data_IF_205338530253
#
_entry.id   IF_205338530253
#
_cell.length_a   1.000
_cell.length_b   1.000
_cell.length_c   1.000
_cell.angle_alpha   90.00
_cell.angle_beta   90.00
_cell.angle_gamma   90.00
#
_symmetry.space_group_name_H-M   'P 1'
#
loop_
_entity.id
_entity.type
_entity.pdbx_description
1 polymer ?
#
# COMPACT_ATOMS: atom_id res chain seq x y z
N UNK A 1 57.89 -5.52 32.45
CA UNK A 1 57.12 -4.44 33.45
C UNK A 1 56.14 -4.59 33.06
N UNK A 2 55.02 -4.19 34.45
CA UNK A 2 53.10 -5.01 34.25
C UNK A 2 52.94 -3.44 34.32
N UNK A 3 51.97 -3.80 32.24
CA UNK A 3 51.43 -2.55 31.97
C UNK A 3 50.05 -2.10 33.00
N UNK A 4 49.68 -0.79 32.84
CA UNK A 4 48.53 -0.49 33.14
C UNK A 4 47.62 -0.60 32.57
N UNK A 5 45.90 -0.91 33.40
CA UNK A 5 44.73 -0.71 32.47
C UNK A 5 45.06 0.50 31.66
N UNK A 6 44.18 0.42 30.71
CA UNK A 6 44.37 1.50 29.49
C UNK A 6 43.13 2.68 29.59
N UNK A 7 42.03 2.49 30.76
CA UNK A 7 40.92 2.61 30.98
C UNK A 7 41.03 4.28 31.84
N UNK A 8 40.82 5.29 31.96
CA UNK A 8 41.17 6.79 32.36
C UNK A 8 40.65 5.83 33.89
N UNK A 9 41.67 6.77 34.96
CA UNK A 9 41.43 6.31 36.15
C UNK A 9 41.49 5.29 37.01
N UNK A 10 41.57 4.28 35.83
CA UNK A 10 41.87 2.84 36.31
C UNK A 10 42.88 2.72 37.09
N UNK A 11 43.72 2.38 38.33
CA UNK A 11 44.71 1.98 38.58
C UNK A 11 45.67 0.48 38.37
N UNK A 12 44.58 -0.37 38.30
CA UNK A 12 44.87 -1.92 38.02
C UNK A 12 45.62 -2.53 36.93
N UNK A 13 46.93 -3.01 37.56
CA UNK A 13 47.56 -4.02 36.36
C UNK A 13 46.46 -4.52 35.14
N UNK A 14 47.18 -4.50 34.00
CA UNK A 14 46.18 -5.22 32.95
C UNK A 14 46.72 -6.43 33.47
N UNK A 15 45.77 -7.56 32.34
CA UNK A 15 45.46 -8.96 32.70
C UNK A 15 45.49 -9.32 31.04
N UNK A 16 45.26 -8.46 30.42
CA UNK A 16 45.52 -8.76 29.00
C UNK A 16 44.92 -7.80 27.75
N UNK A 17 45.23 -7.99 26.72
CA UNK A 17 45.25 -6.82 25.20
C UNK A 17 43.95 -7.75 24.90
N UNK A 18 42.74 -6.35 25.05
CA UNK A 18 41.44 -6.79 23.87
C UNK A 18 42.27 -6.80 22.19
N UNK A 19 41.67 -7.97 21.58
CA UNK A 19 42.56 -8.19 20.20
C UNK A 19 41.10 -6.51 19.32
N UNK A 20 39.87 -6.96 19.59
CA UNK A 20 39.10 -5.81 18.90
C UNK A 20 39.51 -4.26 18.69
N UNK A 21 39.60 -3.75 20.53
CA UNK A 21 40.01 -2.56 20.23
C UNK A 21 41.83 -2.26 20.33
N UNK A 22 42.77 -2.82 20.81
CA UNK A 22 44.43 -2.80 21.24
C UNK A 22 44.21 -2.44 22.35
N UNK A 23 43.40 -2.47 23.40
CA UNK A 23 44.05 -1.75 24.45
C UNK A 23 44.03 -2.26 25.75
N UNK A 24 44.95 -2.47 26.97
CA UNK A 24 45.70 -3.34 27.95
C UNK A 24 44.08 -3.29 28.93
N UNK A 25 43.66 -4.42 29.20
CA UNK A 25 42.43 -4.30 30.25
C UNK A 25 42.60 -4.92 31.30
N UNK A 26 42.04 -4.65 32.66
CA UNK A 26 42.62 -5.30 33.58
C UNK A 26 41.12 -6.16 33.92
N UNK A 27 40.89 -7.15 34.39
CA UNK A 27 40.40 -8.26 34.46
C UNK A 27 39.06 -8.10 34.32
N UNK A 28 38.69 -6.50 35.35
CA UNK A 28 37.46 -6.47 35.64
C UNK A 28 36.74 -5.80 34.40
N UNK A 29 37.66 -4.33 33.79
CA UNK A 29 37.40 -3.91 32.38
C UNK A 29 36.88 -4.97 31.32
N UNK A 30 38.34 -5.94 31.40
CA UNK A 30 37.71 -6.93 30.04
C UNK A 30 36.33 -7.40 30.06
N UNK A 31 35.63 -7.97 31.41
CA UNK A 31 34.83 -8.62 31.82
C UNK A 31 33.39 -7.87 31.31
N UNK A 32 33.91 -6.29 31.67
CA UNK A 32 32.40 -5.47 31.15
C UNK A 32 32.50 -4.90 29.78
N UNK A 33 34.10 -5.20 29.16
CA UNK A 33 34.16 -4.85 27.81
C UNK A 33 33.04 -6.13 27.20
N UNK A 34 33.25 -7.18 27.38
CA UNK A 34 33.21 -8.57 26.92
C UNK A 34 31.14 -8.10 26.90
N UNK A 35 31.26 -8.23 27.95
CA UNK A 35 29.18 -8.03 28.71
C UNK A 35 28.92 -6.55 27.93
N UNK A 36 29.81 -5.41 27.37
CA UNK A 36 28.90 -4.45 26.33
C UNK A 36 28.88 -5.49 24.78
N UNK A 37 30.15 -6.09 24.50
CA UNK A 37 29.90 -6.51 23.21
C UNK A 37 28.97 -7.70 22.79
N UNK A 38 28.38 -8.52 23.91
CA UNK A 38 27.54 -9.59 24.04
C UNK A 38 25.81 -8.90 23.83
N UNK A 39 25.94 -7.76 24.65
CA UNK A 39 24.64 -6.69 24.80
C UNK A 39 24.58 -6.16 23.43
N UNK A 40 25.31 -5.94 22.31
CA UNK A 40 25.25 -5.44 21.33
C UNK A 40 25.00 -6.59 20.07
N UNK A 41 24.85 -7.95 20.52
CA UNK A 41 24.10 -9.34 20.01
C UNK A 41 22.73 -9.46 19.84
N UNK A 42 22.52 -8.47 21.14
CA UNK A 42 21.02 -8.84 21.18
C UNK A 42 19.99 -7.84 20.00
N UNK A 43 20.38 -6.84 19.98
CA UNK A 43 19.54 -5.96 18.66
C UNK A 43 19.88 -7.04 17.68
N UNK A 44 21.17 -7.40 17.44
CA UNK A 44 21.50 -7.91 15.66
C UNK A 44 20.62 -9.19 15.84
N UNK A 45 20.37 -9.67 16.90
CA UNK A 45 19.28 -11.09 16.82
C UNK A 45 18.32 -10.66 16.71
N UNK A 46 17.27 -9.55 17.48
CA UNK A 46 16.42 -9.22 17.09
C UNK A 46 15.75 -8.60 15.29
N UNK A 47 17.10 -8.01 14.55
CA UNK A 47 17.38 -7.78 13.36
C UNK A 47 16.80 -9.02 12.79
N UNK A 48 17.74 -9.75 12.91
CA UNK A 48 17.76 -11.46 12.09
C UNK A 48 16.21 -11.92 12.17
N UNK A 49 15.79 -11.98 13.41
CA UNK A 49 14.23 -12.27 13.47
C UNK A 49 13.26 -11.99 12.62
N UNK A 50 13.48 -10.49 12.68
CA UNK A 50 12.48 -9.57 12.32
C UNK A 50 12.96 -9.57 10.78
N UNK A 51 13.79 -9.78 9.69
CA UNK A 51 13.95 -10.01 8.70
C UNK A 51 13.47 -11.86 8.19
N UNK A 52 13.70 -12.67 9.39
CA UNK A 52 13.61 -14.00 9.15
C UNK A 52 11.48 -14.00 8.99
N UNK A 53 10.65 -13.53 9.94
CA UNK A 53 9.44 -12.95 9.57
C UNK A 53 8.92 -12.75 8.70
N UNK A 54 9.77 -11.33 8.17
CA UNK A 54 9.56 -10.49 6.69
C UNK A 54 10.10 -11.59 5.40
N UNK A 55 10.52 -12.39 5.38
CA UNK A 55 10.59 -13.14 5.11
C UNK A 55 9.75 -14.46 4.57
N UNK A 56 9.43 -14.85 5.75
CA UNK A 56 7.97 -15.54 6.27
C UNK A 56 6.98 -15.14 5.53
N UNK A 57 6.40 -14.07 5.40
CA UNK A 57 5.54 -13.03 5.19
C UNK A 57 5.32 -12.67 4.25
N UNK A 58 6.57 -12.84 3.18
CA UNK A 58 6.42 -12.72 1.56
C UNK A 58 5.40 -13.16 1.44
N UNK A 59 4.32 -13.03 0.51
CA UNK A 59 3.38 -13.76 -0.26
C UNK A 59 4.02 -14.11 -1.52
N UNK A 60 4.67 -15.03 -1.54
CA UNK A 60 5.33 -16.04 -2.78
C UNK A 60 4.06 -16.42 -3.66
N UNK A 61 2.95 -17.03 -3.32
CA UNK A 61 1.85 -17.32 -3.75
C UNK A 61 1.23 -16.19 -4.51
N UNK A 62 0.89 -14.77 -4.04
CA UNK A 62 0.50 -13.38 -4.62
C UNK A 62 1.56 -13.01 -5.70
N UNK A 63 2.70 -13.66 -6.03
CA UNK A 63 3.58 -12.91 -6.91
C UNK A 63 3.35 -13.71 -8.04
N UNK A 64 3.60 -14.97 -7.44
CA UNK A 64 2.99 -16.46 -8.63
C UNK A 64 1.73 -16.39 -9.20
N UNK A 65 0.65 -15.72 -8.40
CA UNK A 65 -0.42 -15.78 -8.96
C UNK A 65 -0.56 -14.97 -9.67
N UNK A 66 0.28 -13.25 -9.47
CA UNK A 66 0.30 -12.10 -10.79
C UNK A 66 1.08 -12.76 -11.72
N UNK A 67 2.08 -13.65 -11.59
CA UNK A 67 2.58 -13.56 -12.73
C UNK A 67 1.27 -15.01 -13.94
N UNK A 68 0.99 -15.59 -13.22
CA UNK A 68 0.15 -16.44 -14.11
C UNK A 68 -1.08 -15.52 -14.60
N UNK A 69 -1.34 -14.28 -13.98
CA UNK A 69 -2.54 -13.58 -14.60
C UNK A 69 -1.74 -12.79 -15.73
N UNK A 70 -0.76 -12.22 -15.92
CA UNK A 70 -0.25 -11.80 -16.81
C UNK A 70 -0.48 -12.75 -17.84
N UNK A 71 -0.13 -13.96 -18.14
CA UNK A 71 -0.11 -15.12 -19.40
C UNK A 71 -1.08 -15.46 -19.52
N UNK A 72 -2.42 -15.62 -18.45
CA UNK A 72 -3.55 -15.86 -18.90
C UNK A 72 -4.28 -14.67 -19.59
N UNK A 73 -3.59 -13.41 -19.37
CA UNK A 73 -4.27 -12.07 -20.38
C UNK A 73 -3.50 -12.06 -21.70
N UNK A 74 -2.34 -12.45 -21.90
CA UNK A 74 -1.39 -12.72 -22.74
C UNK A 74 -2.15 -13.29 -23.56
N UNK A 75 -2.34 -14.75 -23.24
CA UNK A 75 -3.46 -16.15 -24.25
C UNK A 75 -4.81 -15.42 -24.68
N UNK A 76 -5.61 -14.42 -23.57
CA UNK A 76 -6.34 -13.75 -24.12
C UNK A 76 -6.69 -12.88 -25.25
N UNK A 77 -5.37 -12.19 -25.41
CA UNK A 77 -5.02 -11.42 -26.30
C UNK A 77 -4.68 -11.86 -27.55
N UNK A 78 -4.06 -13.11 -27.43
CA UNK A 78 -3.60 -13.29 -28.68
C UNK A 78 -5.16 -14.48 -29.46
N UNK A 79 -5.62 -14.82 -28.50
CA UNK A 79 -7.36 -15.65 -29.26
C UNK A 79 -8.09 -14.27 -29.85
N UNK A 80 -8.42 -13.42 -28.89
CA UNK A 80 -8.90 -12.39 -29.77
C UNK A 80 -8.46 -11.65 -31.19
N UNK A 81 -7.07 -11.35 -31.03
CA UNK A 81 -6.22 -11.30 -32.31
C UNK A 81 -6.68 -12.37 -33.24
N UNK A 82 -6.02 -13.99 -32.98
CA UNK A 82 -6.40 -14.60 -33.60
C UNK A 82 -8.17 -14.72 -34.34
N UNK A 83 -9.04 -14.65 -33.79
CA UNK A 83 -10.36 -14.32 -34.15
C UNK A 83 -10.61 -12.86 -35.10
N UNK A 84 -10.29 -12.28 -34.76
CA UNK A 84 -10.18 -10.76 -35.61
C UNK A 84 -9.54 -10.76 -36.90
N UNK A 85 -8.17 -11.63 -37.16
CA UNK A 85 -8.27 -12.14 -38.46
C UNK A 85 -8.82 -12.67 -39.20
N UNK A 86 -9.48 -13.95 -38.71
CA UNK A 86 -10.07 -15.00 -39.00
C UNK A 86 -11.17 -14.06 -39.67
N UNK A 87 -12.32 -13.75 -38.90
CA UNK A 87 -13.23 -13.01 -39.10
C UNK A 87 -12.90 -11.67 -40.24
N UNK A 88 -12.09 -11.00 -40.36
CA UNK A 88 -11.70 -10.39 -41.44
C UNK A 88 -11.11 -11.09 -42.60
N UNK A 89 -10.55 -12.49 -42.58
CA UNK A 89 -10.88 -13.30 -44.02
C UNK A 89 -11.55 -13.65 -44.67
N UNK A 90 -12.43 -14.32 -43.28
CA UNK A 90 -14.21 -14.43 -44.07
C UNK A 90 -14.75 -13.43 -44.54
N UNK A 91 -14.93 -11.97 -43.98
CA UNK A 91 -15.06 -10.72 -44.78
C UNK A 91 -14.74 -10.80 -46.28
N UNK A 92 -13.67 -10.41 -46.26
CA UNK A 92 -12.86 -10.64 -47.53
C UNK A 92 -13.32 -11.65 -48.70
N UNK A 93 -13.51 -13.09 -47.97
CA UNK A 93 -14.04 -14.18 -48.47
C UNK A 93 -15.33 -14.10 -49.20
N UNK A 94 -16.31 -13.40 -48.45
CA UNK A 94 -17.47 -12.78 -48.89
C UNK A 94 -17.78 -11.80 -49.74
N UNK A 95 -16.87 -10.67 -49.23
CA UNK A 95 -16.56 -9.48 -50.90
C UNK A 95 -16.16 -10.44 -52.14
N UNK A 96 -15.26 -11.35 -52.23
CA UNK A 96 -14.82 -11.86 -53.26
C UNK A 96 -15.97 -12.31 -54.12
N UNK A 97 -16.89 -13.53 -53.05
CA UNK A 97 -17.68 -14.12 -53.70
C UNK A 97 -18.64 -13.37 -54.59
N UNK A 98 -19.40 -12.32 -53.59
CA UNK A 98 -20.13 -11.26 -54.30
C UNK A 98 -20.05 -10.42 -55.18
N UNK A 99 -19.00 -9.92 -55.37
CA UNK A 99 -18.22 -9.36 -56.60
C UNK A 99 -18.11 -10.22 -57.80
N UNK A 100 -17.84 -11.69 -57.73
CA UNK A 100 -17.75 -12.96 -58.76
C UNK A 100 -19.42 -12.55 -59.33
N UNK A 101 -20.10 -13.44 -58.36
CA UNK A 101 -21.69 -13.27 -58.63
C UNK A 101 -22.49 -12.09 -59.07
N UNK A 102 -22.14 -10.68 -58.75
CA UNK A 102 -22.49 -9.80 -59.30
C UNK A 102 -21.88 -9.37 -60.73
N UNK A 103 -21.30 -9.82 -60.89
CA UNK A 103 -20.47 -9.50 -62.34
C UNK A 103 -21.19 -10.67 -63.46
N UNK A 104 -21.40 -11.87 -62.97
CA UNK A 104 -22.44 -13.17 -63.58
C UNK A 104 -23.88 -12.67 -63.66
N UNK A 105 -24.29 -12.26 -63.13
CA UNK A 105 -25.75 -11.11 -62.66
C UNK A 105 -25.94 -10.03 -63.66
N UNK A 106 -25.04 -9.06 -63.74
CA UNK A 106 -24.95 -8.30 -64.66
C UNK A 106 -24.42 -8.49 -66.07
N UNK A 107 -23.95 -9.81 -66.41
CA UNK A 107 -23.99 -10.48 -67.58
C UNK A 107 -25.35 -11.10 -67.66
N UNK A 108 -26.14 -11.65 -67.25
CA UNK A 108 -27.53 -12.04 -67.22
C UNK A 108 -28.10 -11.56 -67.19
N UNK A 109 -28.40 -9.96 -67.07
CA UNK A 109 -29.13 -9.25 -67.01
C UNK A 109 -29.32 -8.67 -68.49
N UNK A 110 -28.21 -8.10 -68.65
CA UNK A 110 -27.68 -7.55 -70.36
C UNK A 110 -28.16 -9.20 -71.89
N UNK A 111 -28.30 -10.36 -71.45
CA UNK A 111 -28.57 -10.90 -71.76
C UNK A 111 -29.81 -11.06 -71.98
N UNK A 112 -30.79 -11.11 -71.06
CA UNK A 112 -32.00 -10.75 -70.95
C UNK A 112 -32.37 -9.21 -71.71
N UNK A 113 -32.54 -8.32 -71.47
CA UNK A 113 -32.21 -7.15 -72.29
C UNK A 113 -32.27 -7.23 -73.64
N UNK A 114 -31.18 -8.19 -74.11
CA UNK A 114 -31.42 -8.41 -75.66
C UNK A 114 -32.46 -9.22 -76.32
N UNK A 115 -32.84 -9.95 -75.56
CA UNK A 115 -33.99 -10.77 -75.77
C UNK A 115 -35.17 -10.46 -75.51
N UNK A 116 -35.05 -9.19 -74.80
CA UNK A 116 -36.69 -8.31 -74.92
C UNK A 116 -36.80 -7.89 -76.20
N UNK A 117 -35.65 -6.90 -76.51
CA UNK A 117 -35.49 -5.99 -77.32
C UNK A 117 -35.96 -6.66 -78.57
N UNK A 118 -35.02 -8.30 -79.06
CA UNK A 118 -35.51 -9.07 -79.93
C UNK A 118 -36.74 -9.28 -80.13
N UNK A 119 -37.50 -9.99 -79.07
CA UNK A 119 -38.71 -9.89 -78.65
C UNK A 119 -39.86 -8.80 -79.50
N UNK A 120 -39.31 -7.42 -79.14
CA UNK A 120 -40.11 -6.71 -79.09
C UNK A 120 -39.93 -5.84 -80.94
N UNK A 121 -38.56 -6.36 -81.42
CA UNK A 121 -38.68 -5.26 -83.10
C UNK A 121 -39.42 -6.97 -83.73
N UNK A 122 -39.59 -7.88 -83.66
CA UNK A 122 -40.25 -8.47 -84.15
C UNK A 122 -39.31 -9.53 -85.80
N UNK A 123 -37.71 -8.83 -85.60
CA UNK A 123 -36.98 -9.44 -86.90
C UNK A 123 -36.14 -10.31 -86.14
N UNK A 124 -36.35 -10.96 -85.96
CA UNK A 124 -35.25 -12.18 -85.13
C UNK A 124 -34.67 -13.21 -86.01
N UNK A 125 -33.55 -12.76 -86.43
CA UNK A 125 -32.78 -13.48 -87.64
C UNK A 125 -32.02 -14.90 -86.81
N UNK A 126 -31.69 -15.84 -87.74
CA UNK A 126 -31.44 -17.36 -87.21
C UNK A 126 -29.67 -16.99 -86.44
N UNK A 127 -28.70 -15.55 -86.77
CA UNK A 127 -27.78 -14.96 -86.18
C UNK A 127 -27.98 -14.94 -84.45
N UNK A 128 -28.97 -13.94 -84.86
CA UNK A 128 -29.23 -13.60 -83.36
C UNK A 128 -29.65 -14.82 -82.23
N UNK A 129 -30.21 -15.75 -82.66
CA UNK A 129 -30.55 -16.88 -81.94
C UNK A 129 -29.09 -18.19 -81.60
N UNK A 130 -28.19 -17.53 -82.61
CA UNK A 130 -27.15 -18.56 -82.66
C UNK A 130 -26.50 -17.56 -81.47
N UNK A 131 -26.37 -16.23 -81.19
CA UNK A 131 -25.14 -15.78 -80.43
C UNK A 131 -26.19 -15.37 -78.97
N UNK A 132 -27.25 -15.23 -79.23
CA UNK A 132 -27.08 -15.73 -77.76
C UNK A 132 -27.26 -17.00 -77.01
N UNK A 133 -27.83 -18.42 -77.53
CA UNK A 133 -27.25 -19.36 -77.29
C UNK A 133 -26.13 -19.67 -77.14
N UNK A 134 -24.86 -18.92 -77.62
CA UNK A 134 -23.67 -19.00 -77.44
C UNK A 134 -23.46 -18.05 -75.87
N UNK A 135 -23.97 -16.98 -75.92
CA UNK A 135 -23.89 -16.36 -74.66
C UNK A 135 -24.03 -17.02 -73.59
N UNK A 136 -25.89 -17.73 -73.62
CA UNK A 136 -26.63 -18.39 -71.93
C UNK A 136 -25.31 -19.75 -71.87
N UNK A 137 -24.66 -20.63 -73.24
CA UNK A 137 -24.02 -21.24 -72.82
C UNK A 137 -22.49 -21.42 -72.29
N UNK A 138 -22.02 -19.94 -72.46
CA UNK A 138 -21.03 -19.48 -71.61
C UNK A 138 -21.17 -18.91 -70.63
N UNK A 139 -22.03 -18.46 -69.82
CA UNK A 139 -22.81 -18.10 -68.93
C UNK A 139 -22.94 -19.18 -67.72
N UNK A 140 -23.65 -20.15 -68.19
CA UNK A 140 -23.85 -21.75 -68.04
C UNK A 140 -22.66 -22.00 -67.27
N UNK A 141 -21.67 -21.97 -67.87
CA UNK A 141 -19.80 -22.56 -67.92
C UNK A 141 -19.48 -22.09 -66.83
N UNK A 142 -19.10 -20.44 -66.99
CA UNK A 142 -19.34 -19.41 -65.91
C UNK A 142 -19.42 -19.72 -64.59
N UNK A 143 -21.04 -20.11 -64.41
CA UNK A 143 -21.62 -20.27 -63.01
C UNK A 143 -21.02 -21.70 -62.88
N UNK A 144 -20.90 -22.79 -63.92
CA UNK A 144 -20.51 -24.32 -62.98
C UNK A 144 -19.06 -24.04 -62.59
N UNK A 145 -18.25 -23.10 -63.76
CA UNK A 145 -16.90 -23.18 -62.79
C UNK A 145 -16.38 -22.42 -61.43
N UNK A 146 -17.64 -21.60 -61.22
CA UNK A 146 -17.37 -20.68 -59.44
C UNK A 146 -17.32 -21.87 -58.52
N UNK A 147 -18.95 -22.79 -59.08
CA UNK A 147 -19.15 -23.66 -58.09
C UNK A 147 -17.85 -24.27 -57.83
N UNK A 148 -17.26 -25.10 -58.94
CA UNK A 148 -16.54 -26.19 -58.91
C UNK A 148 -15.11 -25.64 -58.55
N UNK A 149 -14.54 -24.28 -58.67
CA UNK A 149 -12.91 -23.87 -59.22
C UNK A 149 -13.16 -22.60 -58.11
N UNK A 150 -13.79 -21.66 -57.98
CA UNK A 150 -13.82 -20.33 -57.75
C UNK A 150 -12.94 -19.77 -56.77
N UNK A 151 -12.42 -20.66 -55.51
CA UNK A 151 -11.36 -20.05 -54.93
C UNK A 151 -10.60 -20.91 -54.28
N UNK A 152 -9.07 -20.82 -54.41
CA UNK A 152 -8.54 -21.87 -53.50
C UNK A 152 -7.71 -20.93 -52.06
N UNK A 153 -8.36 -21.24 -50.97
CA UNK A 153 -7.53 -21.01 -49.63
C UNK A 153 -6.31 -21.83 -49.31
N UNK A 154 -5.46 -20.75 -49.51
CA UNK A 154 -3.95 -21.62 -48.63
C UNK A 154 -3.52 -21.10 -47.50
N UNK A 155 -3.52 -21.86 -46.79
CA UNK A 155 -3.42 -21.47 -44.89
C UNK A 155 -1.76 -22.07 -44.67
N UNK A 156 -1.31 -21.16 -43.83
CA UNK A 156 -0.13 -21.52 -43.42
C UNK A 156 0.02 -21.58 -41.29
N UNK A 157 0.61 -22.46 -41.14
CA UNK A 157 0.42 -22.89 -39.33
C UNK A 157 0.79 -21.71 -38.82
N UNK A 158 0.45 -21.39 -37.63
CA UNK A 158 0.83 -20.10 -36.73
C UNK A 158 2.12 -20.63 -35.88
N UNK A 159 3.37 -20.81 -35.59
CA UNK A 159 4.35 -20.88 -35.36
C UNK A 159 5.00 -20.07 -33.80
N UNK A 160 4.47 -20.95 -32.83
CA UNK A 160 4.89 -20.23 -31.58
C UNK A 160 6.37 -20.81 -31.21
N UNK A 161 6.84 -19.70 -30.76
CA UNK A 161 8.42 -20.20 -30.59
C UNK A 161 8.64 -19.59 -28.86
N UNK A 162 9.60 -19.80 -28.34
CA UNK A 162 9.92 -19.50 -26.69
C UNK A 162 10.14 -18.56 -26.50
N UNK A 163 10.53 -17.59 -27.64
CA UNK A 163 10.77 -16.30 -27.70
C UNK A 163 9.84 -15.63 -27.62
N UNK A 164 8.51 -15.56 -27.61
CA UNK A 164 7.24 -14.99 -27.87
C UNK A 164 7.18 -14.65 -25.72
N UNK A 165 7.42 -15.53 -25.05
CA UNK A 165 7.52 -15.26 -23.89
C UNK A 165 8.63 -15.97 -22.99
N UNK A 166 9.11 -14.55 -22.36
CA UNK A 166 10.17 -14.53 -21.69
C UNK A 166 9.95 -14.34 -20.44
N UNK A 167 10.33 -15.77 -19.07
CA UNK A 167 10.39 -15.58 -17.44
C UNK A 167 11.75 -15.29 -17.06
N UNK A 168 12.05 -14.25 -17.23
CA UNK A 168 13.37 -13.77 -16.68
C UNK A 168 13.76 -13.75 -15.16
N UNK A 169 14.45 -14.24 -14.62
CA UNK A 169 15.11 -13.90 -13.16
C UNK A 169 15.60 -12.49 -13.67
N UNK A 170 15.61 -11.61 -12.60
CA UNK A 170 16.37 -10.35 -12.37
C UNK A 170 17.58 -11.16 -11.80
N UNK A 171 18.47 -10.83 -13.20
CA UNK A 171 19.44 -11.50 -12.40
C UNK A 171 20.88 -10.86 -11.63
N UNK A 172 20.97 -11.55 -10.62
CA UNK A 172 22.04 -11.21 -9.42
C UNK A 172 22.43 -10.33 -9.43
N UNK A 173 22.28 -9.11 -9.80
CA UNK A 173 22.48 -8.16 -8.56
C UNK A 173 21.70 -7.53 -7.65
N UNK A 174 21.98 -8.07 -6.85
CA UNK A 174 21.71 -8.38 -4.91
C UNK A 174 20.22 -7.46 -5.33
N UNK A 175 19.16 -8.15 -4.57
CA UNK A 175 17.89 -7.84 -4.39
C UNK A 175 18.18 -6.76 -3.52
N UNK A 176 18.06 -5.87 -3.87
CA UNK A 176 18.35 -4.32 -3.12
C UNK A 176 18.02 -4.62 -2.07
N UNK A 177 18.16 -4.97 -1.14
CA UNK A 177 17.72 -5.09 0.32
C UNK A 177 16.86 -3.83 0.51
N UNK A 178 17.87 -2.74 0.19
CA UNK A 178 17.43 -1.22 0.31
C UNK A 178 16.05 -0.63 -0.48
N UNK A 179 15.32 -1.51 -1.17
CA UNK A 179 14.30 -1.89 -2.13
C UNK A 179 13.51 -2.39 -0.80
N UNK A 180 13.52 -2.99 -0.54
CA UNK A 180 12.77 -3.69 0.57
C UNK A 180 12.33 -2.52 1.31
N UNK A 181 10.84 -2.32 1.95
CA UNK A 181 10.33 -1.44 2.63
C UNK A 181 11.18 -1.53 3.72
N UNK A 182 11.65 -0.76 4.22
CA UNK A 182 12.45 -0.48 5.95
C UNK A 182 11.35 -0.86 6.98
N UNK A 183 11.50 -1.70 7.58
CA UNK A 183 10.99 -2.86 8.51
C UNK A 183 10.19 -1.66 9.49
N UNK A 184 11.14 -0.21 10.08
CA UNK A 184 10.56 0.53 10.43
C UNK A 184 10.19 1.80 9.18
N UNK A 185 8.98 2.64 9.13
CA UNK A 185 8.50 3.34 8.90
C UNK A 185 8.79 4.80 10.01
N UNK A 186 9.80 5.67 9.20
CA UNK A 186 9.92 7.41 9.86
C UNK A 186 8.68 8.09 9.71
N UNK A 187 8.41 8.66 10.67
CA UNK A 187 7.32 10.18 10.12
C UNK A 187 7.92 11.10 10.36
N UNK A 188 8.08 11.53 9.11
CA UNK A 188 8.86 13.18 9.57
C UNK A 188 8.19 14.27 9.55
N UNK A 189 8.36 14.97 10.92
CA UNK A 189 8.20 15.82 11.45
C UNK A 189 8.11 17.10 10.89
N UNK A 190 7.21 17.82 10.75
CA UNK A 190 7.20 19.05 10.44
C UNK A 190 7.33 20.46 11.95
N UNK A 191 8.07 21.17 11.18
CA UNK A 191 8.98 22.33 12.24
C UNK A 191 7.71 23.34 12.66
N UNK A 192 8.15 23.43 14.28
CA UNK A 192 7.14 23.39 15.45
C UNK A 192 6.15 22.68 15.66
N UNK A 193 6.87 21.07 15.49
CA UNK A 193 6.02 19.96 15.97
C UNK A 193 6.66 19.67 17.49
N UNK A 194 5.46 19.83 18.09
CA UNK A 194 6.04 18.94 19.89
C UNK A 194 6.55 17.34 19.84
N UNK A 195 7.58 16.83 20.65
CA UNK A 195 7.94 15.41 20.59
C UNK A 195 6.83 14.68 21.39
N UNK A 196 5.72 14.90 21.09
CA UNK A 196 4.63 14.38 21.79
C UNK A 196 4.04 13.39 21.06
N UNK A 197 3.64 12.13 21.69
CA UNK A 197 2.74 10.97 20.87
C UNK A 197 2.37 10.25 21.81
N UNK A 198 1.07 10.01 21.39
CA UNK A 198 0.29 8.68 22.62
C UNK A 198 -0.24 7.81 21.94
N UNK A 199 -0.42 6.65 22.34
CA UNK A 199 -1.35 5.69 21.55
C UNK A 199 -2.18 4.86 22.50
N UNK A 200 -3.24 3.91 21.42
CA UNK A 200 -3.74 3.56 21.90
C UNK A 200 -3.71 1.42 21.45
N UNK A 201 -4.48 0.53 21.52
CA UNK A 201 -4.20 -0.14 20.88
C UNK A 201 -4.72 -0.54 19.62
N UNK A 202 -4.75 0.45 18.91
CA UNK A 202 -5.27 0.56 17.30
C UNK A 202 -4.38 2.35 16.95
N UNK A 203 -4.43 3.10 17.33
CA UNK A 203 -3.85 4.08 17.21
C UNK A 203 -2.88 4.56 17.57
N UNK A 204 -1.82 5.45 16.80
CA UNK A 204 -0.85 6.68 17.47
C UNK A 204 -1.45 8.25 17.25
N UNK A 205 -1.59 8.70 18.37
CA UNK A 205 -2.06 10.09 17.92
C UNK A 205 -0.58 10.91 18.11
N UNK A 206 -0.84 11.54 17.13
CA UNK A 206 1.21 12.93 17.24
C UNK A 206 0.77 13.68 16.84
N UNK A 207 0.97 14.87 17.15
CA UNK A 207 1.30 15.91 16.81
C UNK A 207 1.83 16.77 15.79
N UNK A 208 1.70 17.05 14.70
CA UNK A 208 2.24 17.49 13.59
C UNK A 208 1.55 18.92 13.03
N UNK A 209 2.32 20.07 13.66
CA UNK A 209 1.74 21.51 13.57
C UNK A 209 1.21 21.91 12.26
N UNK A 210 0.04 22.01 11.58
CA UNK A 210 -0.79 22.68 12.66
C UNK A 210 -2.14 21.24 13.09
N UNK A 211 -1.80 20.21 13.08
CA UNK A 211 -2.62 19.06 13.29
C UNK A 211 -2.75 18.04 14.05
N UNK A 212 -3.77 17.76 14.53
CA UNK A 212 -3.41 16.21 15.13
C UNK A 212 -3.30 15.40 14.38
N UNK A 213 -2.73 14.23 14.07
CA UNK A 213 -3.07 13.04 13.36
C UNK A 213 -2.97 12.24 13.98
N UNK A 214 -3.95 11.11 13.86
CA UNK A 214 -4.50 9.79 13.51
C UNK A 214 -3.21 8.51 12.72
N UNK A 215 -2.76 8.02 13.43
CA UNK A 215 -1.89 6.61 12.24
C UNK A 215 -2.76 5.45 12.82
N UNK A 216 -3.02 4.54 11.62
CA UNK A 216 -2.79 3.41 12.21
C UNK A 216 -1.47 2.57 12.16
N UNK A 217 -1.46 1.04 12.35
CA UNK A 217 -0.54 0.20 12.79
C UNK A 217 0.43 0.42 11.85
N UNK A 218 -0.53 0.55 10.35
CA UNK A 218 0.36 0.88 9.16
C UNK A 218 0.90 1.67 8.75
N UNK A 219 0.98 2.44 9.81
CA UNK A 219 1.46 4.12 9.63
C UNK A 219 1.22 5.39 8.73
N UNK A 220 -0.63 4.67 8.27
CA UNK A 220 -1.07 5.77 7.18
C UNK A 220 -1.89 6.75 8.26
N UNK A 221 -2.17 8.01 7.69
CA UNK A 221 -2.90 8.67 8.26
C UNK A 221 -4.27 8.32 7.99
N UNK A 222 -4.88 8.06 9.40
CA UNK A 222 -6.34 7.47 9.31
C UNK A 222 -7.26 8.77 9.43
N UNK A 223 -6.87 9.40 9.93
CA UNK A 223 -7.64 10.94 10.14
C UNK A 223 -6.88 12.00 10.76
N UNK A 224 -7.47 13.38 10.39
CA UNK A 224 -6.42 14.28 10.84
C UNK A 224 -7.14 15.60 11.51
N UNK A 225 -7.87 16.74 12.69
CA UNK A 225 -7.83 17.59 12.91
C UNK A 225 -7.06 18.65 12.87
N UNK A 226 -7.50 19.89 12.83
CA UNK A 226 -6.96 21.05 12.88
C UNK A 226 -6.53 21.25 14.74
N UNK A 227 -5.40 21.53 15.50
CA UNK A 227 -4.67 22.16 16.48
C UNK A 227 -5.06 23.55 16.86
N UNK A 228 -5.79 24.07 16.63
CA UNK A 228 -6.03 25.22 17.29
C UNK A 228 -6.24 26.11 18.73
N UNK A 229 -5.64 24.91 19.78
CA UNK A 229 -5.93 25.59 20.97
C UNK A 229 -4.36 25.84 21.67
N UNK A 230 -3.56 26.18 20.98
CA UNK A 230 -2.49 26.67 21.71
C UNK A 230 -1.18 25.20 21.92
N UNK A 231 -0.02 25.36 22.62
CA UNK A 231 0.88 24.59 22.96
C UNK A 231 0.94 23.17 23.67
N UNK A 232 0.61 22.09 23.38
CA UNK A 232 0.64 20.76 23.97
C UNK A 232 1.15 20.63 24.76
N UNK A 233 1.26 20.28 25.84
CA UNK A 233 2.80 20.09 27.06
C UNK A 233 2.38 18.24 26.83
N UNK A 234 1.25 17.95 27.44
CA UNK A 234 1.72 16.20 27.07
C UNK A 234 -0.11 15.89 26.37
N UNK A 235 0.30 14.31 26.30
CA UNK A 235 -0.60 13.42 26.08
C UNK A 235 -1.03 12.44 26.83
N UNK A 236 -2.09 11.87 26.80
CA UNK A 236 -2.02 10.17 26.80
C UNK A 236 -3.46 9.60 26.94
N UNK A 237 -3.52 8.06 26.69
CA UNK A 237 -4.54 7.40 26.45
C UNK A 237 -5.67 6.90 27.75
N UNK A 238 -6.67 7.43 27.23
CA UNK A 238 -7.46 6.69 28.69
C UNK A 238 -8.83 5.25 28.16
N UNK A 239 -7.78 4.27 28.58
CA UNK A 239 -8.93 3.11 28.28
C UNK A 239 -10.19 2.88 28.83
N UNK A 240 -10.49 4.11 30.33
CA UNK A 240 -11.61 4.32 30.77
C UNK A 240 -12.46 5.12 29.82
N UNK A 241 -12.19 6.01 29.42
CA UNK A 241 -12.64 7.33 28.83
C UNK A 241 -13.12 6.52 27.55
N UNK A 242 -12.27 5.45 26.87
CA UNK A 242 -12.14 5.47 25.41
C UNK A 242 -11.66 6.65 23.95
N UNK A 243 -10.74 7.61 25.39
CA UNK A 243 -10.19 9.10 24.69
C UNK A 243 -8.99 9.01 25.06
N UNK A 244 -8.26 10.21 23.70
CA UNK A 244 -7.13 10.91 24.21
C UNK A 244 -7.21 11.96 25.03
N UNK A 245 -6.64 12.04 26.17
CA UNK A 245 -6.21 13.47 26.51
C UNK A 245 -5.08 13.89 26.24
N UNK A 246 -5.18 15.26 25.76
CA UNK A 246 -4.15 16.25 25.30
C UNK A 246 -4.41 17.58 26.29
N UNK A 247 -3.66 17.45 26.77
CA UNK A 247 -2.57 19.10 27.90
C UNK A 247 -2.18 20.04 27.42
N UNK A 248 -3.15 21.04 27.57
CA UNK A 248 -2.55 22.47 26.89
C UNK A 248 -2.78 23.06 28.43
N UNK A 249 -1.52 24.62 28.56
CA UNK A 249 -1.19 25.30 29.49
C UNK A 249 -2.37 25.54 30.55
N UNK A 250 -3.46 25.13 30.27
CA UNK A 250 -4.61 25.51 31.27
C UNK A 250 -5.81 24.71 30.98
N UNK A 251 -6.32 23.87 30.23
CA UNK A 251 -6.83 23.86 29.50
C UNK A 251 -6.60 21.82 29.15
N UNK A 252 -8.06 21.11 29.32
CA UNK A 252 -7.74 19.86 29.34
C UNK A 252 -8.71 19.38 28.17
N UNK A 253 -8.15 19.07 27.30
CA UNK A 253 -9.00 18.47 25.82
C UNK A 253 -8.95 16.90 25.56
N UNK A 254 -10.07 16.54 25.55
CA UNK A 254 -10.75 14.90 25.12
C UNK A 254 -11.21 14.75 23.53
N UNK A 255 -10.25 13.54 22.81
CA UNK A 255 -10.30 13.41 21.39
C UNK A 255 -10.87 12.49 21.34
N UNK A 256 -12.14 12.04 20.55
CA UNK A 256 -12.95 10.61 20.65
C UNK A 256 -11.87 9.94 18.96
N UNK A 257 -11.71 9.03 18.90
CA UNK A 257 -10.78 8.61 17.94
C UNK A 257 -11.65 8.04 17.10
N UNK A 258 -12.80 8.00 16.82
CA UNK A 258 -13.79 7.76 15.77
C UNK A 258 -14.23 8.72 15.19
N UNK A 259 -14.30 10.12 15.54
CA UNK A 259 -14.67 11.14 15.19
C UNK A 259 -13.58 12.17 14.54
N UNK A 260 -12.55 12.34 15.51
CA UNK A 260 -11.09 13.47 15.63
C UNK A 260 -11.99 14.64 16.17
N UNK A 261 -13.24 14.65 16.81
CA UNK A 261 -13.78 15.30 17.56
C UNK A 261 -13.10 15.77 18.79
N UNK A 262 -12.74 17.38 19.02
CA UNK A 262 -12.13 17.79 20.46
C UNK A 262 -12.62 18.66 21.30
N UNK A 263 -13.33 17.87 22.14
CA UNK A 263 -14.31 18.61 23.62
C UNK A 263 -13.27 19.26 24.47
N UNK A 264 -13.16 20.20 24.63
CA UNK A 264 -12.47 21.05 26.04
C UNK A 264 -13.72 20.76 27.25
N UNK A 265 -12.95 19.71 28.05
CA UNK A 265 -14.10 19.36 29.41
C UNK A 265 -13.58 20.38 30.80
N UNK A 266 -12.08 20.95 30.54
CA UNK A 266 -12.27 22.00 32.00
C UNK A 266 -10.92 22.95 32.01
N UNK A 267 -10.99 24.28 32.06
CA UNK A 267 -10.02 25.06 32.44
C UNK A 267 -9.82 24.63 33.84
N UNK A 268 -8.45 24.22 33.90
CA UNK A 268 -7.71 24.33 35.47
C UNK A 268 -7.21 25.81 35.48
N UNK A 269 -7.53 26.20 37.17
CA UNK A 269 -7.15 27.90 36.91
C UNK A 269 -6.02 27.56 37.25
N UNK A 270 -4.66 28.74 37.20
CA UNK A 270 -3.67 28.82 36.84
C UNK A 270 -2.74 28.14 37.63
N UNK A 271 -2.44 26.98 37.03
CA UNK A 271 -1.68 25.96 37.48
C UNK A 271 -1.13 25.18 36.34
N UNK A 272 0.52 24.95 36.47
CA UNK A 272 1.02 24.54 35.72
C UNK A 272 1.48 22.97 35.89
N UNK A 273 0.38 22.36 34.57
CA UNK A 273 0.21 21.06 34.01
C UNK A 273 1.12 20.53 33.23
N UNK A 274 2.71 19.81 33.96
CA UNK A 274 3.71 19.53 32.78
C UNK A 274 3.49 18.55 32.24
N UNK A 275 2.78 17.09 32.61
CA UNK A 275 2.48 15.66 31.90
C UNK A 275 1.36 15.12 32.56
N UNK A 276 0.67 14.10 32.09
CA UNK A 276 0.00 13.32 32.54
C UNK A 276 0.09 11.92 31.69
N UNK A 277 -0.04 10.78 32.28
CA UNK A 277 -0.09 9.34 32.35
C UNK A 277 -1.75 8.66 32.75
N UNK A 278 -2.23 7.62 32.07
CA UNK A 278 -3.20 7.16 32.39
C UNK A 278 -3.23 5.70 33.09
N UNK A 279 -3.63 4.87 33.66
CA UNK A 279 -4.25 3.53 33.89
C UNK A 279 -5.67 3.49 33.78
N UNK A 280 -5.68 2.42 33.62
CA UNK A 280 -7.58 1.79 33.37
C UNK A 280 -8.64 2.36 34.34
N UNK A 281 -8.24 3.08 35.28
CA UNK A 281 -8.88 3.79 36.42
C UNK A 281 -8.60 5.15 36.76
N UNK A 282 -7.58 5.22 36.31
CA UNK A 282 -6.80 6.91 37.14
C UNK A 282 -6.65 7.54 36.35
N UNK A 283 -6.58 8.93 36.01
CA UNK A 283 -5.46 9.89 35.82
C UNK A 283 -4.63 10.50 36.51
N UNK A 284 -3.15 10.54 36.38
CA UNK A 284 -1.89 11.24 36.97
C UNK A 284 -1.28 12.20 36.21
N UNK A 285 -1.68 13.20 36.93
CA UNK A 285 -0.66 14.39 36.19
C UNK A 285 0.23 14.48 36.80
N UNK A 286 1.34 14.48 37.30
CA UNK A 286 2.70 14.92 37.82
C UNK A 286 2.15 16.50 37.89
N UNK A 287 2.36 17.05 38.84
CA UNK A 287 2.56 18.63 39.57
C UNK A 287 3.93 18.75 39.86
N UNK A 288 4.10 19.90 39.16
CA UNK A 288 5.85 20.62 39.71
C UNK A 288 5.62 21.37 41.48
N UNK A 289 5.22 20.90 42.33
CA UNK A 289 4.67 21.57 43.45
C UNK A 289 5.91 22.04 44.28
N UNK A 290 6.56 23.54 44.81
CA UNK A 290 7.50 24.08 45.81
C UNK A 290 7.22 25.08 46.82
N UNK A 291 5.70 24.16 46.78
CA UNK A 291 4.88 25.21 48.12
C UNK A 291 4.01 24.16 49.30
N UNK A 292 4.26 24.30 50.20
CA UNK A 292 3.66 23.51 51.16
C UNK A 292 1.99 23.95 51.52
N UNK A 293 1.52 25.09 51.06
CA UNK A 293 0.32 25.18 51.08
C UNK A 293 -0.80 24.74 49.75
N UNK A 294 0.04 24.41 48.84
CA UNK A 294 -0.96 23.72 47.57
C UNK A 294 -1.62 22.77 48.05
N UNK A 295 -1.03 22.25 48.85
CA UNK A 295 -1.41 20.37 49.12
C UNK A 295 -3.03 20.14 48.76
N UNK A 296 -3.94 21.05 49.75
CA UNK A 296 -5.01 20.56 50.28
C UNK A 296 -5.98 21.00 48.91
N UNK A 297 -5.52 21.94 48.79
CA UNK A 297 -6.47 23.02 47.60
C UNK A 297 -6.17 21.89 46.03
N UNK A 298 -5.01 21.44 45.50
CA UNK A 298 -5.07 20.33 44.94
C UNK A 298 -5.58 19.22 44.95
N UNK A 299 -5.60 18.85 46.37
CA UNK A 299 -6.53 17.50 46.06
C UNK A 299 -7.99 17.86 45.59
N UNK A 300 -8.66 18.95 45.77
CA UNK A 300 -9.81 19.63 45.81
C UNK A 300 -10.07 19.87 44.01
N UNK A 301 -9.03 20.09 43.79
CA UNK A 301 -9.62 20.55 41.89
C UNK A 301 -9.10 18.70 41.70
N UNK A 302 -8.12 18.21 41.98
CA UNK A 302 -8.77 16.61 41.85
C UNK A 302 -9.20 16.17 41.82
N UNK A 303 -10.25 15.82 42.91
CA UNK A 303 -11.67 15.47 43.39
C UNK A 303 -12.60 15.94 42.57
N UNK A 304 -12.38 17.27 41.61
CA UNK A 304 -13.70 17.82 40.60
C UNK A 304 -13.10 17.41 39.95
N UNK A 305 -12.38 17.30 39.09
CA UNK A 305 -11.89 16.57 37.63
C UNK A 305 -12.03 15.01 37.51
N UNK A 306 -11.95 14.35 38.77
CA UNK A 306 -12.75 13.09 38.78
C UNK A 306 -13.87 13.31 38.44
N UNK A 307 -14.37 14.07 39.31
CA UNK A 307 -15.99 13.64 39.50
C UNK A 307 -16.67 14.46 38.60
N UNK A 308 -15.87 15.30 37.58
CA UNK A 308 -16.94 16.11 36.31
C UNK A 308 -16.56 14.53 35.20
N UNK A 309 -15.01 14.24 34.91
CA UNK A 309 -15.04 13.03 34.47
C UNK A 309 -15.88 11.67 34.78
N UNK A 310 -16.28 11.67 36.32
CA UNK A 310 -16.89 10.05 36.76
C UNK A 310 -18.55 11.11 36.88
N UNK A 311 -18.95 11.76 36.25
CA UNK A 311 -20.40 12.47 36.04
C UNK A 311 -20.80 12.23 34.54
N UNK A 312 -19.80 12.75 33.80
CA UNK A 312 -19.83 12.10 32.19
C UNK A 312 -19.27 10.62 32.15
N UNK A 313 -19.38 10.23 33.35
CA UNK A 313 -19.16 8.62 33.00
C UNK A 313 -20.03 7.77 34.26
N UNK A 314 -21.07 8.27 34.96
CA UNK A 314 -22.14 7.23 35.37
C UNK A 314 -22.96 6.31 34.59
N UNK A 315 -21.77 5.31 35.26
CA UNK A 315 -22.44 3.76 35.64
C UNK A 315 -20.46 3.10 35.34
N UNK A 316 -20.25 3.11 36.96
CA UNK A 316 -18.99 1.86 37.09
C UNK A 316 -18.10 2.27 37.61
N UNK A 317 -17.02 1.83 38.98
CA UNK A 317 -16.48 3.06 39.75
C UNK A 317 -14.63 2.78 39.87
N UNK A 318 -14.08 3.77 39.99
CA UNK A 318 -12.75 3.71 39.73
C UNK A 318 -12.56 4.56 41.51
N UNK A 319 -11.24 3.99 42.07
CA UNK A 319 -10.75 3.94 43.02
C UNK A 319 -9.16 5.00 42.68
N UNK A 320 -8.83 5.83 43.56
CA UNK A 320 -7.73 6.72 43.95
C UNK A 320 -6.52 6.46 44.44
N UNK A 321 -5.26 6.60 43.74
CA UNK A 321 -3.86 6.68 44.59
C UNK A 321 -3.03 7.95 44.36
N UNK A 322 -2.30 7.76 45.26
CA UNK A 322 -1.22 9.17 45.59
C UNK A 322 0.00 8.74 44.75
N UNK A 323 1.25 9.25 44.12
CA UNK A 323 2.77 9.63 43.84
C UNK A 323 2.64 10.84 43.78
N UNK A 324 3.45 11.56 44.81
CA UNK A 324 4.40 12.44 44.84
C UNK A 324 5.77 12.35 44.24
N UNK A 325 6.48 13.12 43.38
CA UNK A 325 7.87 12.70 42.85
C UNK A 325 8.63 13.76 43.70
N UNK A 326 9.15 13.79 44.68
CA UNK A 326 9.93 14.59 44.81
C UNK A 326 11.71 14.68 44.25
N UNK A 327 12.15 15.69 43.64
CA UNK A 327 13.81 15.29 43.45
C UNK A 327 14.36 15.23 42.33
N UNK A 328 14.74 15.73 41.27
CA UNK A 328 15.81 15.58 40.50
C UNK A 328 16.27 16.50 40.39
N UNK A 329 17.41 16.86 41.36
CA UNK A 329 18.32 17.80 41.73
C UNK A 329 19.81 17.34 40.87
N UNK A 330 20.65 17.86 40.19
CA UNK A 330 22.27 17.66 39.68
C UNK A 330 22.65 18.83 39.67
#
# INVERSE_FOLDING_TARGET
MSQSCSIEKCTRTSRGLCDCCQQNLCLQHLNEHNALLISQLDPLTDEINVLGYCLETLNIQKTIDSGREKLEQWRQECYKKIDCFFEQKCQELDQLINEIVDQQRTVLNRTHLKITELINIQETTRQHIDLLTSSIRQLERNINNIEQKGLTITTRPLLIDDTLVSIERTTDHELDISTLSSVYKTIDRSDGSFRLLTANDRYLLIHQYPNLRLFDREMNIVKQTKWSYGEIQDMCWSSTLGRFIVLEENDIFLIDENTMSIDNVQRIGERDLISCTCSDAILFPPMSGESDDSTAMVAQTFVQMAYLLLEQQMKESAVICFISCSSWEK
#
